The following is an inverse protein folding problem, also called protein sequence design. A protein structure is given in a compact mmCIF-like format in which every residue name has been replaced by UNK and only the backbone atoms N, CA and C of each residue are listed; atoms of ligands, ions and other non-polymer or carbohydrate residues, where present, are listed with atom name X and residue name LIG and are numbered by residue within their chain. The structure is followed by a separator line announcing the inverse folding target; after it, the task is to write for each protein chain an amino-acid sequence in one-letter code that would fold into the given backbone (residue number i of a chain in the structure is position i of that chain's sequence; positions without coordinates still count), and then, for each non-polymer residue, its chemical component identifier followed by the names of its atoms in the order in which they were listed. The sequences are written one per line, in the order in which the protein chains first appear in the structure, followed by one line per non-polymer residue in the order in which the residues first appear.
data_IF_268062025126
#
_entry.id   IF_268062025126
#
_cell.length_a   1.000
_cell.length_b   1.000
_cell.length_c   1.000
_cell.angle_alpha   90.00
_cell.angle_beta   90.00
_cell.angle_gamma   90.00
#
_symmetry.space_group_name_H-M   'P 1'
#
loop_
_entity.id
_entity.type
_entity.pdbx_description
1 polymer ?
#
# COMPACT_ATOMS: atom_id res chain seq x y z
N UNK A 1 0.72 23.26 -24.53
CA UNK A 1 1.33 21.68 -24.28
C UNK A 1 2.69 21.20 -24.77
N UNK A 2 3.67 21.09 -23.85
CA UNK A 2 5.21 20.98 -24.09
C UNK A 2 5.35 19.57 -25.16
N UNK A 3 5.96 19.89 -26.63
CA UNK A 3 5.87 18.56 -27.51
C UNK A 3 6.88 17.42 -27.43
N UNK A 4 7.61 17.42 -26.07
CA UNK A 4 8.78 16.97 -25.64
C UNK A 4 8.69 15.89 -25.34
N UNK A 5 7.45 15.03 -24.47
CA UNK A 5 7.23 14.16 -24.05
C UNK A 5 6.84 13.30 -25.16
N UNK A 6 7.97 13.03 -26.05
CA UNK A 6 7.77 11.87 -26.61
C UNK A 6 8.28 10.68 -25.88
N UNK A 7 6.89 9.84 -25.43
CA UNK A 7 7.72 8.70 -24.50
C UNK A 7 8.46 7.88 -25.57
N UNK A 8 9.41 7.40 -24.66
CA UNK A 8 9.93 6.39 -25.00
C UNK A 8 9.64 4.87 -24.51
N UNK A 9 9.06 4.14 -25.98
CA UNK A 9 8.47 3.03 -25.64
C UNK A 9 8.73 1.79 -24.97
N UNK A 10 9.51 2.36 -24.02
CA UNK A 10 9.73 1.57 -22.25
C UNK A 10 8.27 1.39 -22.28
N UNK A 11 7.52 -0.12 -22.07
CA UNK A 11 6.31 -0.22 -21.15
C UNK A 11 5.96 -0.34 -20.60
N UNK A 12 6.39 0.66 -19.61
CA UNK A 12 6.26 1.14 -17.81
C UNK A 12 5.10 1.44 -17.46
N UNK A 13 4.14 0.86 -16.94
CA UNK A 13 3.11 1.20 -16.70
C UNK A 13 2.95 1.67 -15.38
N UNK A 14 2.28 2.21 -14.71
CA UNK A 14 1.79 2.84 -13.11
C UNK A 14 0.96 1.84 -13.03
N UNK A 15 1.33 0.61 -11.80
CA UNK A 15 0.36 -0.01 -10.80
C UNK A 15 0.41 0.44 -9.21
N UNK A 16 -0.75 0.32 -8.99
CA UNK A 16 -1.31 0.41 -7.54
C UNK A 16 -2.38 -0.22 -6.87
N UNK A 17 -2.13 -0.36 -5.66
CA UNK A 17 -3.44 -1.22 -4.79
C UNK A 17 -3.58 -0.61 -3.64
N UNK A 18 -4.79 -0.72 -3.28
CA UNK A 18 -5.70 -0.06 -1.93
C UNK A 18 -5.83 -1.03 -0.92
N UNK A 19 -6.04 -0.98 0.47
CA UNK A 19 -6.71 -1.13 0.85
C UNK A 19 -6.84 -0.72 2.59
N UNK A 20 -7.79 -0.61 3.63
CA UNK A 20 -7.88 -0.37 4.80
C UNK A 20 -7.30 -1.24 5.54
N UNK A 21 -7.42 -0.62 6.91
CA UNK A 21 -6.85 -1.76 8.58
C UNK A 21 -7.54 -0.65 9.11
N UNK A 22 -8.51 -0.99 10.46
CA UNK A 22 -8.40 -0.61 11.22
C UNK A 22 -8.06 -1.54 12.88
N UNK A 23 -8.31 -1.08 14.16
CA UNK A 23 -7.76 -2.13 15.37
C UNK A 23 -6.63 -1.66 15.80
N UNK A 24 -5.39 -1.02 15.08
CA UNK A 24 -4.16 -0.92 15.65
C UNK A 24 -3.49 0.31 15.06
N UNK A 25 -2.55 0.93 16.58
CA UNK A 25 -1.89 2.41 16.25
C UNK A 25 -1.01 2.09 15.41
N UNK A 26 -0.52 3.44 14.82
CA UNK A 26 0.49 3.46 13.56
C UNK A 26 1.85 3.14 14.15
N UNK A 27 1.85 3.48 15.17
CA UNK A 27 3.63 2.86 15.90
C UNK A 27 3.96 1.64 15.79
N UNK A 28 2.91 0.68 15.77
CA UNK A 28 3.23 -0.66 15.46
C UNK A 28 3.35 -1.09 14.07
N UNK A 29 2.69 -0.38 13.18
CA UNK A 29 2.80 -0.78 11.59
C UNK A 29 4.17 -0.22 11.45
N UNK A 30 5.23 0.79 11.11
CA UNK A 30 6.44 1.72 10.95
C UNK A 30 7.13 -0.17 10.71
N UNK A 31 7.63 -0.89 11.39
CA UNK A 31 8.48 -1.86 11.44
C UNK A 31 8.05 -2.80 10.47
N UNK A 32 6.59 -3.25 10.18
CA UNK A 32 6.18 -4.12 9.26
C UNK A 32 6.69 -3.13 7.57
N UNK A 33 6.27 -2.16 7.22
CA UNK A 33 6.56 -1.21 6.41
C UNK A 33 7.81 -1.28 5.88
N UNK A 34 8.66 -1.00 6.87
CA UNK A 34 10.00 -0.76 6.80
C UNK A 34 10.78 -2.41 6.20
N UNK A 35 10.50 -3.18 6.78
CA UNK A 35 10.93 -4.54 6.42
C UNK A 35 9.97 -5.08 5.18
N UNK A 36 9.24 -4.53 4.76
CA UNK A 36 8.80 -4.89 2.94
C UNK A 36 9.00 -3.64 1.99
N UNK A 37 9.48 -2.96 2.57
CA UNK A 37 10.01 -1.58 2.00
C UNK A 37 11.51 -1.90 1.48
N UNK A 38 12.61 -2.86 2.40
CA UNK A 38 13.22 -3.16 2.22
C UNK A 38 13.70 -3.71 1.19
N UNK A 39 13.14 -5.15 1.20
CA UNK A 39 12.85 -6.27 0.65
C UNK A 39 12.56 -6.29 -0.22
N UNK A 40 11.57 -5.41 -0.74
CA UNK A 40 11.07 -4.77 -2.04
C UNK A 40 11.31 -3.36 -2.55
N UNK A 41 12.42 -2.66 -2.78
CA UNK A 41 13.18 -1.89 -2.92
C UNK A 41 11.94 -0.76 -4.55
N UNK A 42 11.41 -1.87 -5.10
CA UNK A 42 10.73 -1.62 -6.53
C UNK A 42 9.02 -1.32 -5.97
N UNK A 43 8.73 -1.12 -4.96
CA UNK A 43 7.43 -0.95 -4.47
C UNK A 43 7.65 0.05 -3.38
N UNK A 44 6.81 0.85 -3.26
CA UNK A 44 6.48 2.27 -2.44
C UNK A 44 4.89 2.19 -1.74
N UNK A 45 5.33 1.60 -0.47
CA UNK A 45 4.32 1.66 0.76
C UNK A 45 4.16 2.79 1.40
N UNK A 46 2.93 3.55 1.44
CA UNK A 46 2.36 4.66 1.84
C UNK A 46 1.07 4.40 3.11
N UNK A 47 1.26 5.09 4.10
CA UNK A 47 -0.18 4.93 5.08
C UNK A 47 -0.45 6.00 5.29
N UNK A 48 -2.25 6.68 5.27
CA UNK A 48 -2.06 7.59 5.81
C UNK A 48 -3.59 7.22 6.53
N UNK A 49 -3.45 7.64 7.96
CA UNK A 49 -4.14 7.58 9.55
C UNK A 49 -5.53 8.76 9.44
N UNK A 50 -6.41 8.21 8.99
CA UNK A 50 -7.97 8.84 9.29
C UNK A 50 -8.82 8.52 10.08
N UNK A 51 -9.68 9.44 10.30
CA UNK A 51 -11.17 9.06 11.23
C UNK A 51 -12.29 8.86 10.29
N UNK A 52 -12.60 7.46 10.35
CA UNK A 52 -14.01 7.52 9.73
C UNK A 52 -15.52 7.84 10.93
N UNK A 53 -16.42 8.41 10.49
CA UNK A 53 -17.38 8.04 11.35
C UNK A 53 -18.08 6.87 10.78
N UNK A 54 -18.52 5.95 12.23
CA UNK A 54 -19.03 4.52 11.82
C UNK A 54 -20.69 4.45 12.67
N UNK A 55 -21.72 4.01 12.26
CA UNK A 55 -22.59 3.53 12.87
C UNK A 55 -22.09 3.24 14.78
N UNK A 56 -20.92 3.09 15.07
CA UNK A 56 -20.49 2.51 15.98
C UNK A 56 -20.04 4.32 17.11
N UNK A 57 -19.64 4.92 16.46
CA UNK A 57 -19.14 6.10 16.71
C UNK A 57 -17.78 6.74 15.62
N UNK A 58 -16.80 7.50 16.00
CA UNK A 58 -15.37 7.81 15.50
C UNK A 58 -14.42 6.30 15.55
N UNK A 59 -13.93 5.99 14.26
CA UNK A 59 -13.20 4.75 14.54
C UNK A 59 -11.62 5.10 13.77
N UNK A 60 -10.54 5.08 14.06
CA UNK A 60 -9.38 5.81 13.55
C UNK A 60 -8.80 4.14 12.57
N UNK A 61 -8.89 4.70 10.83
CA UNK A 61 -8.61 3.81 9.87
C UNK A 61 -7.53 4.37 9.70
N UNK A 62 -6.74 2.88 8.93
CA UNK A 62 -5.27 3.94 8.28
C UNK A 62 -5.58 2.55 6.77
N UNK A 63 -5.53 3.53 5.91
CA UNK A 63 -5.35 3.35 4.32
C UNK A 63 -4.12 3.49 3.94
N UNK A 64 -4.06 2.12 3.36
CA UNK A 64 -1.98 1.98 2.95
C UNK A 64 -2.64 1.81 0.74
N UNK A 65 -1.71 2.57 0.74
CA UNK A 65 -1.47 2.59 -0.74
C UNK A 65 -0.15 2.21 -1.24
N UNK A 66 -0.02 1.15 -2.45
CA UNK A 66 0.75 0.43 -2.59
C UNK A 66 1.08 0.35 -3.97
N UNK A 67 2.33 1.42 -4.47
CA UNK A 67 2.71 2.09 -5.98
C UNK A 67 3.81 1.01 -6.68
N UNK A 68 4.18 1.06 -7.75
CA UNK A 68 5.16 1.02 -8.70
C UNK A 68 5.22 1.21 -9.87
N UNK A 69 6.36 1.31 -10.74
CA UNK A 69 6.34 1.27 -12.11
C UNK A 69 7.12 0.79 -12.52
N UNK A 70 6.57 -0.12 -13.77
CA UNK A 70 7.92 -0.89 -14.07
C UNK A 70 6.70 -2.46 -15.48
N UNK A 71 6.88 -3.29 -16.01
CA UNK A 71 6.12 -4.77 -16.52
C UNK A 71 5.39 -5.09 -15.88
N UNK A 72 4.59 -5.86 -16.31
CA UNK A 72 3.36 -6.79 -15.69
C UNK A 72 3.92 -7.66 -14.50
N UNK A 73 5.20 -7.89 -14.85
CA UNK A 73 5.86 -9.11 -13.42
C UNK A 73 5.80 -7.36 -12.45
N UNK A 74 5.80 -6.51 -12.23
CA UNK A 74 5.57 -5.41 -11.18
C UNK A 74 4.40 -5.47 -10.76
N UNK A 75 3.47 -6.15 -11.44
CA UNK A 75 2.43 -6.01 -10.78
C UNK A 75 1.79 -7.25 -10.08
N UNK A 76 2.46 -8.53 -10.38
CA UNK A 76 2.42 -9.73 -9.52
C UNK A 76 3.71 -9.73 -7.92
N UNK A 77 4.49 -8.90 -8.24
CA UNK A 77 5.12 -8.51 -6.89
C UNK A 77 4.01 -7.64 -5.97
N UNK A 78 3.72 -6.68 -6.37
CA UNK A 78 2.75 -5.72 -6.22
C UNK A 78 1.58 -6.01 -5.40
N UNK A 79 1.08 -7.21 -5.98
CA UNK A 79 -0.05 -8.09 -5.42
C UNK A 79 0.53 -8.81 -4.65
N UNK A 80 1.53 -9.86 -4.53
CA UNK A 80 2.57 -10.56 -3.59
C UNK A 80 2.73 -9.41 -1.84
N UNK A 81 3.16 -8.25 -2.36
CA UNK A 81 3.23 -7.27 -1.16
C UNK A 81 2.27 -6.75 -0.55
N UNK A 82 1.20 -6.53 -1.41
CA UNK A 82 -0.40 -6.43 -0.85
C UNK A 82 -0.39 -7.37 0.44
N UNK A 83 -0.13 -8.35 -0.11
CA UNK A 83 -0.99 -9.66 0.50
C UNK A 83 -0.22 -9.98 1.97
N UNK A 84 1.11 -10.05 1.56
CA UNK A 84 2.31 -10.11 2.45
C UNK A 84 1.99 -9.15 3.72
N UNK A 85 1.85 -8.09 3.41
CA UNK A 85 1.64 -6.42 4.18
C UNK A 85 0.41 -7.18 5.12
N UNK A 86 -0.70 -7.26 4.23
CA UNK A 86 -2.10 -7.87 4.98
C UNK A 86 -1.98 -8.96 6.08
N UNK A 87 -1.24 -9.71 5.84
CA UNK A 87 -0.99 -11.15 6.92
C UNK A 87 -0.37 -10.62 7.57
N UNK A 88 0.92 -9.74 7.81
CA UNK A 88 1.76 -9.18 9.26
C UNK A 88 0.88 -8.30 9.85
N UNK A 89 -0.25 -7.62 9.37
CA UNK A 89 -1.06 -6.42 10.04
C UNK A 89 -2.48 -7.64 10.77
N UNK A 90 -2.56 -8.46 9.90
CA UNK A 90 -3.88 -9.54 10.39
C UNK A 90 -2.86 -9.90 11.67
N UNK A 91 -1.88 -10.57 11.34
CA UNK A 91 -1.14 -10.99 12.92
C UNK A 91 -0.51 -10.10 13.96
N UNK A 92 -0.56 -8.68 13.77
CA UNK A 92 -0.54 -7.78 14.82
C UNK A 92 -2.21 -7.25 15.80
N UNK A 93 -2.86 -8.20 14.78
CA UNK A 93 -4.42 -8.08 15.60
C UNK A 93 -5.12 -6.30 14.73
N UNK A 94 -4.74 -6.41 13.41
CA UNK A 94 -5.72 -5.42 12.56
C UNK A 94 -6.77 -6.05 12.10
N UNK A 95 -8.12 -5.44 11.75
CA UNK A 95 -8.76 -6.08 10.97
C UNK A 95 -8.69 -5.12 9.54
N UNK A 96 -9.21 -6.09 8.16
CA UNK A 96 -8.91 -5.12 7.23
C UNK A 96 -10.31 -4.95 6.61
N UNK A 97 -10.76 -3.84 6.19
CA UNK A 97 -12.54 -3.25 6.17
C UNK A 97 -11.99 -3.14 4.54
N UNK A 98 -11.51 -2.31 4.11
CA UNK A 98 -11.72 -2.76 2.36
C UNK A 98 -10.36 -3.07 1.40
#
# INVERSE_FOLDING_TARGET
ILPELKSREDKTSFFQEEFTIEGIGESRLAHVTEELTEKYSQIYIKSHPTHEMTSEGLKSVITFHLTAYGNENIKETLQKVKESLQSKLLDLGANIVK
#
